data_IF_639903896499
#
_entry.id   IF_639903896499
#
_cell.length_a   1.000
_cell.length_b   1.000
_cell.length_c   1.000
_cell.angle_alpha   90.00
_cell.angle_beta   90.00
_cell.angle_gamma   90.00
#
_symmetry.space_group_name_H-M   'P 1'
#
loop_
_entity.id
_entity.type
_entity.pdbx_description
1 polymer ?
#
# COMPACT_ATOMS: atom_id res chain seq x y z
N UNK A 1 8.29 -0.24 15.04
CA UNK A 1 6.99 -1.13 14.96
C UNK A 1 5.42 -0.98 14.48
N UNK A 2 4.64 0.00 14.76
CA UNK A 2 3.62 0.57 14.26
C UNK A 2 3.84 0.98 12.86
N UNK A 3 4.63 1.81 12.12
CA UNK A 3 4.85 1.97 11.04
C UNK A 3 4.27 1.19 9.92
N UNK A 4 5.62 0.40 9.83
CA UNK A 4 5.64 -1.12 8.33
C UNK A 4 4.40 -1.59 8.80
N UNK A 5 3.59 -2.47 9.83
CA UNK A 5 2.53 -3.29 9.85
C UNK A 5 1.33 -2.50 9.33
N UNK A 6 1.25 -1.34 9.66
CA UNK A 6 0.15 -0.39 8.98
C UNK A 6 0.10 -0.21 7.35
N UNK A 7 1.44 0.62 6.76
CA UNK A 7 1.73 0.24 5.57
C UNK A 7 1.44 -1.05 4.84
N UNK A 8 1.97 -2.41 5.67
CA UNK A 8 1.79 -3.57 4.83
C UNK A 8 0.11 -3.99 4.82
N UNK A 9 -0.63 -3.73 5.54
CA UNK A 9 -2.33 -3.53 5.74
C UNK A 9 -2.69 -3.18 3.97
N UNK A 10 -2.34 -1.58 4.60
CA UNK A 10 -2.93 -0.77 2.87
C UNK A 10 -2.31 -1.32 1.53
N UNK A 11 -1.32 -2.00 1.58
CA UNK A 11 -0.71 -2.76 0.27
C UNK A 11 -1.58 -3.66 0.62
N UNK A 12 -1.97 -4.39 1.43
CA UNK A 12 -2.85 -5.87 1.68
C UNK A 12 -3.96 -5.50 0.95
N UNK A 13 -4.92 -4.42 1.18
CA UNK A 13 -5.76 -4.22 0.85
C UNK A 13 -5.97 -4.05 -0.80
N UNK A 14 -5.11 -3.28 -1.49
CA UNK A 14 -4.99 -2.69 -2.70
C UNK A 14 -4.50 -4.05 -3.24
N UNK A 15 -3.80 -4.65 -3.19
CA UNK A 15 -3.81 -6.31 -3.82
C UNK A 15 -4.98 -7.00 -3.89
N UNK A 16 -5.68 -7.21 -2.57
CA UNK A 16 -7.04 -7.91 -2.90
C UNK A 16 -7.93 -7.55 -3.31
N UNK A 17 -8.17 -5.95 -3.87
CA UNK A 17 -9.20 -5.22 -4.46
C UNK A 17 -8.43 -5.48 -6.15
N UNK A 18 -7.43 -5.50 -6.48
CA UNK A 18 -6.78 -6.19 -7.92
C UNK A 18 -7.22 -7.20 -8.50
N UNK A 19 -7.03 -8.47 -6.97
CA UNK A 19 -6.89 -9.65 -7.42
C UNK A 19 -8.47 -10.34 -7.51
N UNK A 20 -9.36 -9.08 -6.72
CA UNK A 20 -11.16 -9.20 -7.53
C UNK A 20 -11.20 -8.94 -8.52
N UNK A 21 -10.31 -7.86 -9.06
CA UNK A 21 -10.94 -7.58 -10.94
C UNK A 21 -10.20 -8.58 -11.73
N UNK A 22 -9.51 -9.38 -11.19
CA UNK A 22 -8.66 -10.18 -12.28
C UNK A 22 -9.61 -11.36 -11.77
N UNK A 23 -9.69 -11.86 -10.80
CA UNK A 23 -10.83 -13.29 -10.30
C UNK A 23 -12.35 -12.81 -11.11
N UNK A 24 -12.76 -11.29 -11.44
CA UNK A 24 -14.33 -11.48 -12.10
C UNK A 24 -13.73 -11.52 -13.93
N UNK A 25 -12.84 -11.51 -14.16
CA UNK A 25 -12.56 -11.23 -15.46
C UNK A 25 -11.73 -12.77 -15.97
N UNK A 26 -12.05 -13.63 -14.93
CA UNK A 26 -11.63 -14.84 -15.11
C UNK A 26 -9.87 -15.25 -15.68
N UNK A 27 -8.91 -14.86 -14.61
CA UNK A 27 -7.90 -14.52 -15.07
C UNK A 27 -7.40 -15.12 -13.83
N UNK A 28 -7.75 -16.17 -13.56
CA UNK A 28 -7.36 -16.77 -12.10
C UNK A 28 -5.91 -17.29 -12.27
N UNK A 29 -5.33 -18.25 -13.14
CA UNK A 29 -3.85 -18.48 -13.21
C UNK A 29 -2.99 -17.63 -13.76
N UNK A 30 -2.97 -16.60 -13.61
CA UNK A 30 -2.22 -15.37 -13.22
C UNK A 30 -1.86 -14.84 -11.41
N UNK A 31 -3.19 -15.10 -11.58
CA UNK A 31 -3.04 -14.37 -9.55
C UNK A 31 -2.38 -15.61 -9.12
N UNK A 32 -2.84 -16.80 -9.82
CA UNK A 32 -2.40 -17.98 -8.79
C UNK A 32 -1.08 -18.04 -9.05
N UNK A 33 -0.37 -17.67 -10.09
CA UNK A 33 1.33 -18.01 -10.63
C UNK A 33 1.91 -16.55 -9.25
N UNK A 34 1.77 -15.83 -9.19
CA UNK A 34 1.97 -14.27 -8.35
C UNK A 34 2.32 -14.48 -7.44
N UNK A 35 0.88 -15.05 -7.10
CA UNK A 35 0.76 -15.33 -5.32
C UNK A 35 1.70 -16.37 -4.87
N UNK A 36 1.75 -17.21 -5.68
CA UNK A 36 2.85 -18.47 -5.09
C UNK A 36 4.36 -17.82 -4.96
N UNK A 37 4.53 -17.27 -6.15
CA UNK A 37 6.32 -16.51 -6.24
C UNK A 37 6.39 -15.50 -4.95
N UNK A 38 5.66 -14.80 -4.86
CA UNK A 38 5.31 -13.81 -4.21
C UNK A 38 5.49 -14.47 -2.40
N UNK A 39 4.64 -15.64 -1.94
CA UNK A 39 5.05 -16.36 -0.84
C UNK A 39 6.00 -16.82 -0.75
N UNK A 40 6.72 -17.67 -2.06
CA UNK A 40 8.05 -18.30 -1.72
C UNK A 40 8.87 -16.94 -1.74
N UNK A 41 8.96 -15.80 -2.43
CA UNK A 41 10.37 -14.83 -2.12
C UNK A 41 9.84 -14.67 -0.60
N UNK A 42 8.55 -14.37 -0.11
CA UNK A 42 7.97 -13.75 1.46
C UNK A 42 9.00 -14.84 2.45
N UNK A 43 8.87 -16.38 1.69
CA UNK A 43 9.11 -17.06 3.12
C UNK A 43 10.49 -17.51 3.12
N UNK A 44 11.42 -16.94 2.09
CA UNK A 44 12.99 -17.32 1.56
C UNK A 44 13.78 -15.98 2.20
N UNK A 45 13.26 -14.61 1.83
CA UNK A 45 13.40 -13.59 2.60
C UNK A 45 13.82 -13.17 3.80
N UNK A 46 12.28 -13.87 4.73
CA UNK A 46 11.87 -13.66 5.98
C UNK A 46 13.04 -15.01 6.59
N UNK A 47 13.22 -15.82 6.32
CA UNK A 47 14.39 -17.14 6.61
C UNK A 47 15.94 -16.19 6.69
N UNK A 48 16.20 -15.60 5.70
CA UNK A 48 17.52 -15.37 5.89
C UNK A 48 17.29 -13.93 6.51
N UNK A 49 16.70 -13.13 6.22
CA UNK A 49 16.61 -11.65 7.40
C UNK A 49 16.38 -11.68 8.87
N UNK A 50 15.29 -12.83 9.27
CA UNK A 50 15.25 -13.39 10.47
C UNK A 50 16.69 -13.43 11.22
N UNK A 51 17.28 -14.39 10.68
CA UNK A 51 18.84 -15.18 11.16
C UNK A 51 19.72 -13.80 11.55
N UNK A 52 19.52 -12.58 10.31
CA UNK A 52 20.73 -11.83 10.61
C UNK A 52 20.04 -10.74 11.21
N UNK A 53 19.10 -10.27 11.20
CA UNK A 53 18.61 -9.01 12.04
C UNK A 53 17.41 -9.35 12.61
N UNK A 54 16.92 -9.78 13.21
CA UNK A 54 15.26 -10.36 14.00
C UNK A 54 14.43 -9.68 13.31
N UNK A 55 13.29 -9.73 14.43
CA UNK A 55 11.77 -9.42 14.38
C UNK A 55 11.72 -8.50 13.31
N UNK A 56 12.47 -7.25 13.46
CA UNK A 56 12.27 -5.82 12.67
C UNK A 56 12.18 -6.39 11.23
N UNK A 57 13.58 -6.71 10.55
CA UNK A 57 13.66 -7.16 9.66
C UNK A 57 12.26 -7.87 8.98
N UNK A 58 12.08 -8.72 9.83
CA UNK A 58 10.69 -9.76 9.08
C UNK A 58 9.31 -8.77 8.67
N UNK A 59 9.42 -7.18 9.52
CA UNK A 59 8.58 -6.50 9.16
C UNK A 59 8.49 -5.56 7.56
N UNK A 60 9.78 -5.57 7.69
CA UNK A 60 10.10 -4.61 5.98
C UNK A 60 10.23 -5.57 5.11
N UNK A 61 10.92 -6.71 5.19
CA UNK A 61 10.84 -7.77 4.03
C UNK A 61 9.31 -8.10 3.33
N UNK A 62 8.14 -8.18 4.70
CA UNK A 62 7.10 -8.38 4.02
C UNK A 62 6.32 -7.13 3.61
N UNK A 63 6.67 -6.18 4.29
CA UNK A 63 6.30 -4.74 3.46
C UNK A 63 6.64 -4.75 1.77
N UNK A 64 7.88 -4.83 1.47
CA UNK A 64 8.35 -5.27 0.38
C UNK A 64 7.83 -6.42 -0.54
N UNK A 65 7.59 -7.47 -0.24
CA UNK A 65 6.81 -8.58 -0.46
C UNK A 65 5.51 -7.98 -1.23
N UNK A 66 4.33 -7.48 0.04
CA UNK A 66 3.46 -6.96 -0.65
C UNK A 66 3.70 -5.56 -1.48
N UNK A 67 4.10 -5.08 -1.66
CA UNK A 67 4.74 -3.62 -2.26
C UNK A 67 4.91 -4.50 -4.02
N UNK A 68 5.87 -5.35 -3.81
CA UNK A 68 6.00 -6.21 -5.20
C UNK A 68 4.79 -6.75 -5.74
N UNK A 69 4.01 -7.45 -4.67
CA UNK A 69 2.99 -8.40 -5.05
C UNK A 69 1.60 -6.85 -5.73
N UNK A 70 1.20 -5.76 -5.28
CA UNK A 70 0.58 -4.87 -6.29
C UNK A 70 1.31 -4.28 -6.96
N UNK A 71 2.32 -4.04 -7.04
CA UNK A 71 2.88 -3.76 -8.37
C UNK A 71 2.28 -4.76 -9.70
N UNK A 72 2.63 -5.85 -9.36
CA UNK A 72 2.56 -7.18 -10.44
C UNK A 72 1.17 -7.38 -11.26
N UNK A 73 -0.02 -7.00 -9.48
CA UNK A 73 -1.35 -7.37 -9.89
C UNK A 73 -1.97 -5.97 -10.66
N UNK A 74 -1.03 -4.44 -10.58
CA UNK A 74 -1.62 -3.16 -11.28
C UNK A 74 -1.33 -3.79 -12.42
N UNK A 75 0.45 -4.05 -12.71
CA UNK A 75 0.76 -4.05 -14.36
C UNK A 75 -0.53 -4.92 -15.22
N UNK A 76 -0.40 -6.43 -14.26
CA UNK A 76 -1.51 -7.27 -15.30
C UNK A 76 -2.91 -7.20 -15.28
N UNK A 77 -3.56 -6.12 -14.45
CA UNK A 77 -5.12 -5.57 -14.75
C UNK A 77 -5.11 -4.95 -15.49
N UNK A 78 -4.05 -3.77 -15.30
CA UNK A 78 -3.70 -3.01 -16.45
C UNK A 78 -3.97 -2.84 -18.45
N UNK A 79 -3.24 -4.57 -18.07
CA UNK A 79 -3.12 -5.14 -19.34
C UNK A 79 -4.61 -5.62 -19.80
N UNK A 80 -5.07 -6.36 -18.58
CA UNK A 80 -6.23 -6.93 -19.39
C UNK A 80 -7.34 -5.17 -19.52
N UNK A 81 -7.29 -4.61 -19.27
CA UNK A 81 -8.59 -3.38 -19.78
C UNK A 81 -7.45 -2.78 -20.73
N UNK A 82 -6.82 -2.74 -21.02
CA UNK A 82 -5.80 -2.27 -22.30
C UNK A 82 -6.44 -3.73 -23.53
N UNK A 83 -6.54 -4.89 -23.20
CA UNK A 83 -6.79 -6.06 -24.05
C UNK A 83 -8.33 -6.14 -24.25
N UNK A 84 -9.22 -5.27 -23.87
CA UNK A 84 -10.90 -5.58 -23.32
C UNK A 84 -10.90 -4.55 -23.96
N UNK A 85 -10.21 -2.93 -24.25
CA UNK A 85 -10.93 -1.73 -24.66
C UNK A 85 -11.87 -0.79 -23.73
N UNK A 86 -11.67 -1.48 -22.54
CA UNK A 86 -12.30 -0.51 -21.63
C UNK A 86 -11.67 0.29 -20.38
N UNK A 87 -12.11 1.34 -20.18
CA UNK A 87 -11.34 2.84 -19.92
C UNK A 87 -10.94 1.76 -17.72
N UNK A 88 -9.87 1.43 -17.33
CA UNK A 88 -9.24 1.58 -16.05
C UNK A 88 -10.42 2.10 -15.27
N UNK A 89 -11.18 1.68 -13.94
CA UNK A 89 -11.55 2.26 -13.32
C UNK A 89 -10.80 3.18 -12.73
N UNK A 90 -9.14 2.63 -12.45
CA UNK A 90 -8.02 3.57 -11.80
C UNK A 90 -6.80 3.99 -12.03
N UNK A 91 -6.68 5.01 -12.12
CA UNK A 91 -5.59 6.33 -12.34
C UNK A 91 -4.37 5.77 -12.14
N UNK A 92 -3.68 4.87 -13.29
CA UNK A 92 -2.34 4.57 -12.69
C UNK A 92 -1.40 5.72 -11.84
N UNK A 93 -1.36 6.96 -12.35
CA UNK A 93 -0.26 7.95 -11.63
C UNK A 93 -0.99 8.24 -10.18
N UNK A 94 -2.31 8.46 -10.05
CA UNK A 94 -2.78 8.69 -8.43
C UNK A 94 -2.35 7.53 -7.69
N UNK A 95 -2.54 6.44 -7.93
CA UNK A 95 -2.38 4.84 -7.42
C UNK A 95 -0.92 4.78 -7.28
N UNK A 96 0.11 5.02 -8.02
CA UNK A 96 0.92 5.26 -7.98
C UNK A 96 1.55 6.56 -7.19
N UNK A 97 1.02 7.16 -7.10
CA UNK A 97 1.56 8.52 -6.44
C UNK A 97 1.26 8.27 -4.84
N UNK A 98 -0.20 7.83 -4.44
CA UNK A 98 -0.62 7.39 -3.22
C UNK A 98 0.39 6.27 -2.66
N UNK A 99 1.02 5.06 -3.58
CA UNK A 99 1.87 4.35 -3.52
C UNK A 99 3.09 4.69 -2.80
N UNK A 100 3.13 5.52 -3.36
CA UNK A 100 5.12 6.14 -3.19
C UNK A 100 4.39 7.22 -1.96
N UNK A 101 3.28 8.12 -1.91
CA UNK A 101 3.25 8.87 -1.19
C UNK A 101 2.93 8.32 0.46
N UNK A 102 3.02 6.81 0.24
CA UNK A 102 2.41 6.59 1.97
C UNK A 102 3.94 6.02 2.13
N UNK A 103 4.65 4.93 1.28
CA UNK A 103 6.28 4.85 1.22
C UNK A 103 6.73 5.72 1.78
N UNK A 104 7.07 6.94 1.33
CA UNK A 104 7.34 8.22 1.89
C UNK A 104 6.91 8.22 3.12
N UNK A 105 5.88 8.58 3.50
CA UNK A 105 5.40 8.51 4.99
C UNK A 105 5.79 7.93 6.11
N UNK A 106 5.80 6.49 5.30
CA UNK A 106 6.20 5.36 6.58
C UNK A 106 8.23 5.18 6.97
N UNK A 107 8.50 5.98 5.53
CA UNK A 107 10.40 6.31 5.72
C UNK A 107 10.23 7.24 6.30
N UNK A 108 9.60 8.68 6.59
CA UNK A 108 9.51 9.99 6.98
C UNK A 108 9.55 9.50 8.55
N UNK A 109 8.51 8.47 9.06
CA UNK A 109 7.90 7.96 10.85
C UNK A 109 9.13 6.99 11.06
N UNK A 110 10.06 6.56 10.37
CA UNK A 110 10.59 5.69 10.98
C UNK A 110 12.03 5.90 10.97
N UNK A 111 12.34 7.51 9.89
CA UNK A 111 13.66 8.31 10.20
C UNK A 111 13.39 9.37 11.99
N UNK A 112 11.89 9.40 11.86
CA UNK A 112 11.65 10.27 13.26
C UNK A 112 11.99 9.24 14.06
N UNK A 113 11.76 8.36 13.89
CA UNK A 113 11.78 7.28 15.14
C UNK A 113 13.26 6.92 16.34
N UNK A 114 13.87 7.33 16.55
CA UNK A 114 14.82 7.52 17.55
C UNK A 114 14.57 9.63 18.29
N UNK A 115 13.61 10.29 17.67
CA UNK A 115 13.59 11.34 18.51
C UNK A 115 12.14 11.69 18.81
N UNK A 116 11.90 11.03 20.21
CA UNK A 116 11.23 11.35 21.01
C UNK A 116 10.35 12.62 20.91
N UNK A 117 10.83 13.89 20.70
CA UNK A 117 10.52 14.81 20.91
C UNK A 117 9.54 15.36 19.56
N UNK A 118 10.54 15.01 18.11
CA UNK A 118 10.20 15.06 16.78
C UNK A 118 8.55 14.15 16.46
N UNK A 119 8.84 13.37 17.32
CA UNK A 119 7.35 12.55 17.41
C UNK A 119 6.20 13.26 17.61
N UNK A 120 6.60 13.82 18.80
CA UNK A 120 5.23 15.09 19.41
C UNK A 120 4.80 15.57 18.75
N UNK A 121 5.90 16.86 17.99
CA UNK A 121 5.19 17.51 16.85
C UNK A 121 5.47 17.54 15.45
N UNK A 122 5.07 15.99 15.44
CA UNK A 122 4.75 15.57 14.11
C UNK A 122 3.19 15.26 13.90
N UNK A 123 3.01 14.83 15.48
CA UNK A 123 1.66 14.58 16.05
C UNK A 123 0.49 15.84 15.76
N UNK A 124 1.08 16.93 16.27
CA UNK A 124 0.32 17.75 16.89
C UNK A 124 0.63 18.89 15.45
N UNK A 125 1.26 18.80 14.40
CA UNK A 125 1.48 19.36 13.08
C UNK A 125 0.28 18.26 12.18
N UNK A 126 -0.33 17.30 12.44
CA UNK A 126 -0.89 16.19 11.47
C UNK A 126 -2.41 16.72 12.19
N UNK A 127 -2.14 16.58 13.37
CA UNK A 127 -3.36 17.19 14.24
C UNK A 127 -3.78 18.48 13.70
N UNK A 128 -2.93 19.75 13.65
CA UNK A 128 -3.12 21.25 13.07
C UNK A 128 -3.38 21.31 11.76
N UNK A 129 -2.52 20.42 10.61
CA UNK A 129 -3.25 20.53 9.35
C UNK A 129 -4.72 19.79 9.26
N UNK A 130 -5.44 18.75 9.86
CA UNK A 130 -6.92 18.09 10.05
C UNK A 130 -7.51 19.33 10.50
N UNK A 131 -7.37 19.83 11.41
CA UNK A 131 -7.83 20.93 12.37
C UNK A 131 -8.00 22.57 10.59
N UNK A 132 -6.54 22.19 10.57
CA UNK A 132 -7.37 23.65 9.16
C UNK A 132 -7.72 23.19 8.19
N UNK A 133 -7.55 22.27 7.41
CA UNK A 133 -8.29 21.26 6.55
C UNK A 133 -10.01 21.09 6.57
N UNK A 134 -9.98 20.70 8.26
CA UNK A 134 -11.49 20.96 8.49
C UNK A 134 -12.92 21.41 7.89
N UNK A 135 -12.62 22.24 7.12
CA UNK A 135 -13.94 23.20 6.66
C UNK A 135 -13.86 22.19 4.54
N UNK A 136 -12.73 21.94 4.35
CA UNK A 136 -12.89 20.96 3.13
C UNK A 136 -13.16 19.18 2.89
N UNK A 137 -13.25 18.82 4.34
CA UNK A 137 -13.45 17.67 4.67
C UNK A 137 -15.23 17.50 5.18
N UNK A 138 -15.26 18.33 5.73
CA UNK A 138 -17.12 18.63 5.78
C UNK A 138 -17.59 19.10 4.44
N UNK A 139 -16.86 19.75 3.61
CA UNK A 139 -17.38 20.27 2.46
C UNK A 139 -17.32 18.71 1.25
N UNK A 140 -15.78 17.91 1.04
CA UNK A 140 -16.32 16.75 0.62
C UNK A 140 -17.60 15.80 0.96
N UNK A 141 -17.80 15.61 2.74
CA UNK A 141 -19.08 14.81 3.00
C UNK A 141 -20.19 15.42 2.62
N UNK A 142 -20.75 16.36 2.58
CA UNK A 142 -21.66 16.84 2.00
C UNK A 142 -21.96 16.88 0.46
N UNK A 143 -20.81 16.90 -0.14
CA UNK A 143 -21.06 15.84 -1.92
C UNK A 143 -21.15 15.21 -1.76
N UNK A 144 -20.97 13.69 -0.93
CA UNK A 144 -21.29 12.31 -0.81
C UNK A 144 -22.67 12.39 -0.72
N UNK A 145 -23.25 13.11 0.26
CA UNK A 145 -24.60 12.25 0.69
C UNK A 145 -25.56 13.47 -0.10
N UNK A 146 -25.51 14.03 -1.38
CA UNK A 146 -26.55 14.55 -2.12
C UNK A 146 -25.99 13.93 -3.65
N UNK A 147 -25.55 12.58 -3.58
CA UNK A 147 -25.57 11.52 -4.51
C UNK A 147 -26.76 10.47 -3.91
#
# INVERSE_FOLDING_TARGET
MLAPIAETLVFSFCYTVMSNIEFYFDKNKFVMFVSLVASATNVALNFVFISLFGFLAAAYTTLGCYVFMAICHFVYVRAIFKRKGIEPPFNPALLGGAGLGLIGLGLCLTLLYPYPIARFCAFAVAMGLLFVKRKQLIGFMRRIKKK
#
